data_IF_747106223299
#
_entry.id   IF_747106223299
#
_cell.length_a   1.000
_cell.length_b   1.000
_cell.length_c   1.000
_cell.angle_alpha   90.00
_cell.angle_beta   90.00
_cell.angle_gamma   90.00
#
_symmetry.space_group_name_H-M   'P 1'
#
loop_
_entity.id
_entity.type
_entity.pdbx_description
1 polymer ?
#
# COMPACT_ATOMS: atom_id res chain seq x y z
N UNK A 1 -36.73 -7.72 27.98
CA UNK A 1 -38.14 -7.91 28.07
C UNK A 1 -38.66 -8.34 29.33
N UNK A 2 -39.76 -7.68 29.79
CA UNK A 2 -40.52 -8.22 30.97
C UNK A 2 -40.33 -9.36 30.79
N UNK A 3 -40.64 -10.40 29.86
CA UNK A 3 -40.81 -12.06 29.48
C UNK A 3 -39.63 -12.84 29.73
N UNK A 4 -38.42 -12.04 29.75
CA UNK A 4 -36.96 -12.90 29.93
C UNK A 4 -36.46 -12.74 28.63
N UNK A 5 -37.08 -12.45 27.78
CA UNK A 5 -36.52 -12.26 26.04
C UNK A 5 -36.12 -11.17 25.38
N UNK A 6 -34.98 -11.20 25.02
CA UNK A 6 -33.96 -10.19 24.44
C UNK A 6 -34.13 -10.15 22.72
N UNK A 7 -33.39 -9.10 22.30
CA UNK A 7 -33.06 -9.15 20.72
C UNK A 7 -32.06 -10.18 20.13
N UNK A 8 -31.39 -10.05 19.36
CA UNK A 8 -30.19 -10.72 18.62
C UNK A 8 -29.44 -9.51 19.48
N UNK A 9 -29.81 -8.13 18.40
CA UNK A 9 -28.96 -7.24 18.56
C UNK A 9 -28.74 -6.88 19.91
N UNK A 10 -29.47 -6.53 21.05
CA UNK A 10 -28.92 -6.56 22.10
C UNK A 10 -27.99 -7.51 23.13
N UNK A 11 -28.31 -8.37 22.44
CA UNK A 11 -27.19 -9.74 22.78
C UNK A 11 -26.12 -9.57 22.14
N UNK A 12 -25.69 -8.77 20.92
CA UNK A 12 -24.58 -8.98 20.06
C UNK A 12 -23.81 -7.56 20.66
N UNK A 13 -24.77 -6.59 20.80
CA UNK A 13 -24.32 -5.22 21.19
C UNK A 13 -23.63 -5.34 22.50
N UNK A 14 -24.20 -6.17 24.02
CA UNK A 14 -23.90 -7.16 25.13
C UNK A 14 -22.46 -7.32 24.61
N UNK A 15 -22.29 -8.06 24.69
CA UNK A 15 -21.21 -9.44 23.91
C UNK A 15 -19.56 -8.26 23.67
N UNK A 16 -20.25 -7.18 22.59
CA UNK A 16 -19.36 -6.56 22.13
C UNK A 16 -18.68 -5.39 23.13
N UNK A 17 -19.06 -4.93 23.94
CA UNK A 17 -19.44 -3.54 24.75
C UNK A 17 -18.32 -4.78 25.98
N UNK A 18 -19.01 -5.95 26.69
CA UNK A 18 -17.85 -6.83 27.57
C UNK A 18 -16.26 -7.19 27.03
N UNK A 19 -16.48 -7.46 25.33
CA UNK A 19 -15.03 -7.33 25.20
C UNK A 19 -14.30 -6.41 24.75
N UNK A 20 -15.08 -5.05 24.67
CA UNK A 20 -14.26 -3.70 24.33
C UNK A 20 -13.85 -3.28 26.11
N UNK A 21 -14.72 -3.35 26.76
CA UNK A 21 -14.16 -3.13 28.51
C UNK A 21 -13.31 -4.05 28.55
N UNK A 22 -13.19 -5.45 28.71
CA UNK A 22 -12.34 -6.05 29.17
C UNK A 22 -10.92 -6.18 28.84
N UNK A 23 -11.12 -5.83 27.14
CA UNK A 23 -9.63 -5.39 26.44
C UNK A 23 -9.29 -3.85 27.26
N UNK A 24 -9.91 -3.32 27.80
CA UNK A 24 -9.07 -2.22 28.42
C UNK A 24 -8.45 -2.03 29.61
N UNK A 25 -7.94 -3.68 30.12
CA UNK A 25 -7.58 -4.06 30.80
C UNK A 25 -6.03 -4.35 30.59
N UNK A 26 -5.71 -4.15 29.03
CA UNK A 26 -4.28 -3.82 28.50
C UNK A 26 -4.29 -2.17 27.81
N UNK A 27 -5.17 -1.67 27.09
CA UNK A 27 -4.75 -0.70 26.19
C UNK A 27 -6.26 0.17 27.16
N UNK A 28 -5.99 1.62 28.16
CA UNK A 28 -4.36 2.05 28.64
C UNK A 28 -4.05 1.44 29.81
N UNK A 29 -4.66 0.59 29.91
CA UNK A 29 -4.73 0.43 32.03
C UNK A 29 -3.24 -0.63 32.17
N UNK A 30 -2.96 -1.72 31.21
CA UNK A 30 -1.69 -1.48 31.46
C UNK A 30 0.00 -1.61 30.44
N UNK A 31 -0.98 -0.73 28.96
CA UNK A 31 0.05 -0.25 28.22
C UNK A 31 -0.90 1.36 28.55
N UNK A 32 -0.13 2.18 28.96
CA UNK A 32 -0.53 3.53 29.23
C UNK A 32 -0.35 4.39 28.01
N UNK A 33 -1.26 4.88 27.90
CA UNK A 33 -1.34 6.06 26.50
C UNK A 33 -1.84 7.99 27.44
N UNK A 34 -1.51 8.94 26.60
CA UNK A 34 -2.02 10.05 27.31
C UNK A 34 -3.74 10.35 26.23
N UNK A 35 -4.58 9.25 26.66
CA UNK A 35 -5.88 9.30 26.21
C UNK A 35 -5.80 11.22 25.55
N UNK A 36 -6.06 12.38 26.43
CA UNK A 36 -6.36 13.52 26.17
C UNK A 36 -5.68 13.64 24.62
N UNK A 37 -4.82 13.22 24.49
CA UNK A 37 -3.71 13.77 23.22
C UNK A 37 -4.09 12.66 22.22
N UNK A 38 -4.15 11.43 22.49
CA UNK A 38 -4.63 10.55 21.61
C UNK A 38 -5.29 9.22 21.53
N UNK A 39 -6.27 9.93 22.02
CA UNK A 39 -7.63 8.82 22.50
C UNK A 39 -7.44 7.19 21.16
N UNK A 40 -6.79 7.85 19.94
CA UNK A 40 -7.04 6.59 19.52
C UNK A 40 -5.91 5.37 19.80
N UNK A 41 -4.96 6.04 20.79
CA UNK A 41 -4.19 4.96 21.23
C UNK A 41 -4.85 3.37 22.58
N UNK A 42 -5.79 4.28 22.69
CA UNK A 42 -6.48 3.61 23.65
C UNK A 42 -7.84 3.15 23.18
N UNK A 43 -8.52 3.94 22.41
CA UNK A 43 -9.59 3.45 21.63
C UNK A 43 -9.49 2.06 20.21
N UNK A 44 -8.73 2.74 19.89
CA UNK A 44 -8.36 2.23 18.30
C UNK A 44 -7.29 0.95 18.33
N UNK A 45 -6.42 0.66 19.27
CA UNK A 45 -5.79 -0.46 19.62
C UNK A 45 -7.18 -1.33 20.39
N UNK A 46 -7.53 -0.53 21.38
CA UNK A 46 -8.58 -1.77 21.93
C UNK A 46 -9.90 -2.17 20.72
N UNK A 47 -10.02 -1.44 20.04
CA UNK A 47 -10.93 -2.05 18.96
C UNK A 47 -10.34 -2.64 18.05
N UNK A 48 -9.27 -2.28 17.80
CA UNK A 48 -8.91 -3.89 17.37
C UNK A 48 -8.83 -5.36 17.60
N UNK A 49 -8.20 -5.02 18.80
CA UNK A 49 -8.11 -6.56 19.61
C UNK A 49 -9.71 -6.98 19.96
N UNK A 50 -10.76 -6.11 19.84
CA UNK A 50 -11.85 -6.37 20.22
C UNK A 50 -12.45 -7.06 19.12
N UNK A 51 -11.87 -6.52 17.52
CA UNK A 51 -12.45 -7.14 16.31
C UNK A 51 -12.02 -8.51 16.70
N UNK A 52 -10.72 -8.38 16.55
CA UNK A 52 -9.77 -10.34 16.95
C UNK A 52 -10.35 -11.36 17.83
N UNK A 53 -10.69 -10.55 18.95
CA UNK A 53 -11.82 -11.39 19.37
C UNK A 53 -13.02 -11.62 19.44
N UNK A 54 -13.59 -11.03 18.91
CA UNK A 54 -15.02 -10.98 18.23
C UNK A 54 -15.16 -12.16 17.34
N UNK A 55 -14.14 -12.30 16.08
CA UNK A 55 -14.00 -13.19 14.99
C UNK A 55 -13.29 -14.68 15.16
N UNK A 56 -12.45 -14.57 16.48
CA UNK A 56 -12.53 -15.92 17.44
C UNK A 56 -13.49 -16.46 18.54
N UNK A 57 -14.40 -15.53 18.74
CA UNK A 57 -15.09 -15.90 19.83
C UNK A 57 -16.54 -16.90 18.83
N UNK A 58 -17.00 -16.14 17.71
CA UNK A 58 -17.72 -17.09 16.96
C UNK A 58 -17.68 -16.59 15.34
N UNK A 59 -17.51 -17.70 14.36
CA UNK A 59 -17.53 -17.01 12.82
C UNK A 59 -18.31 -16.64 12.06
N UNK A 60 -19.65 -16.42 12.96
CA UNK A 60 -21.06 -15.72 12.78
C UNK A 60 -21.15 -14.63 13.22
N UNK A 61 -20.21 -14.52 14.38
CA UNK A 61 -20.62 -13.02 15.35
C UNK A 61 -21.02 -11.59 14.27
N UNK A 62 -20.98 -10.62 14.47
CA UNK A 62 -21.53 -9.72 13.07
C UNK A 62 -20.68 -8.63 13.44
N UNK A 63 -19.47 -8.64 13.37
CA UNK A 63 -18.35 -7.81 13.94
C UNK A 63 -18.19 -6.79 13.03
N UNK A 64 -17.48 -5.65 13.30
CA UNK A 64 -17.98 -4.63 12.67
C UNK A 64 -16.43 -4.04 12.76
N UNK A 65 -15.72 -2.39 12.00
CA UNK A 65 -14.63 -1.89 12.61
C UNK A 65 -13.33 -1.95 11.95
N UNK A 66 -13.11 -3.71 11.65
CA UNK A 66 -11.84 -4.51 10.99
C UNK A 66 -11.94 -4.73 9.66
N UNK A 67 -13.09 -5.19 9.63
CA UNK A 67 -13.11 -5.34 7.04
C UNK A 67 -12.77 -3.98 6.82
N UNK A 68 -11.83 -3.61 6.07
CA UNK A 68 -10.95 -2.68 5.33
C UNK A 68 -12.37 -1.68 4.56
N UNK A 69 -13.58 -2.53 3.68
CA UNK A 69 -14.55 -1.91 3.16
C UNK A 69 -15.47 -1.09 4.09
N UNK A 70 -15.25 -1.28 5.10
CA UNK A 70 -16.02 -0.82 6.01
C UNK A 70 -16.28 0.81 6.57
N UNK A 71 -14.55 0.69 6.19
CA UNK A 71 -14.48 2.49 6.93
C UNK A 71 -14.84 3.37 5.73
N UNK A 72 -14.85 2.83 4.19
CA UNK A 72 -15.12 3.85 3.07
C UNK A 72 -15.77 4.95 3.01
N UNK A 73 -17.04 4.52 3.54
CA UNK A 73 -18.41 5.86 3.77
C UNK A 73 -17.34 7.21 4.56
N UNK A 74 -16.60 7.15 5.56
CA UNK A 74 -16.26 7.74 6.63
C UNK A 74 -14.82 8.22 5.63
N UNK A 75 -13.89 7.69 5.11
CA UNK A 75 -13.29 8.08 3.83
C UNK A 75 -13.56 8.61 2.59
N UNK A 76 -14.78 8.59 2.33
CA UNK A 76 -15.45 9.23 1.22
C UNK A 76 -16.14 10.49 1.34
N UNK A 77 -16.14 11.25 2.77
CA UNK A 77 -16.66 12.57 3.02
C UNK A 77 -15.12 13.58 2.82
N UNK A 78 -16.22 14.47 2.66
CA UNK A 78 -15.41 16.30 2.08
C UNK A 78 -14.23 16.45 2.92
N UNK A 79 -13.19 16.97 3.02
CA UNK A 79 -11.54 16.60 3.56
C UNK A 79 -12.10 17.72 4.50
N UNK A 80 -13.24 18.61 4.21
CA UNK A 80 -13.24 19.49 5.49
C UNK A 80 -14.27 19.05 6.89
N UNK A 81 -14.53 17.66 6.48
CA UNK A 81 -15.08 16.90 7.62
C UNK A 81 -14.39 15.68 8.10
N UNK A 82 -13.14 15.54 7.27
CA UNK A 82 -12.47 14.80 8.18
C UNK A 82 -10.98 15.64 8.78
N UNK A 83 -10.52 14.65 9.82
CA UNK A 83 -9.77 15.04 10.64
C UNK A 83 -8.22 13.96 10.33
N UNK A 84 -6.95 13.68 10.62
CA UNK A 84 -6.45 13.03 10.72
C UNK A 84 -6.45 12.15 12.29
N UNK A 85 -5.54 10.77 12.39
CA UNK A 85 -6.10 9.99 13.48
C UNK A 85 -5.49 10.85 15.05
N UNK A 86 -3.89 11.36 14.17
CA UNK A 86 -3.08 12.12 15.09
C UNK A 86 -3.39 13.39 15.36
N UNK A 87 -5.03 13.71 15.52
CA UNK A 87 -5.75 15.05 15.72
C UNK A 87 -6.00 15.00 17.48
N UNK A 88 -5.43 16.05 18.13
CA UNK A 88 -5.93 16.13 19.63
C UNK A 88 -7.09 15.98 19.78
N UNK A 89 -7.74 14.86 20.84
CA UNK A 89 -8.75 14.21 20.88
C UNK A 89 -10.26 15.46 20.87
N UNK A 90 -9.55 16.78 21.81
CA UNK A 90 -10.48 17.98 21.88
C UNK A 90 -11.09 18.55 20.89
N UNK A 91 -10.50 18.07 19.46
CA UNK A 91 -10.53 18.46 18.14
C UNK A 91 -11.57 17.60 17.38
N UNK A 92 -11.50 16.57 17.16
CA UNK A 92 -12.09 15.52 16.70
C UNK A 92 -13.32 15.69 16.41
N UNK A 93 -14.21 15.91 15.76
CA UNK A 93 -16.14 16.32 14.94
C UNK A 93 -15.97 14.66 15.40
N UNK A 94 -15.79 13.88 14.52
CA UNK A 94 -15.74 12.58 14.18
C UNK A 94 -15.32 11.24 14.93
N UNK A 95 -16.06 11.38 16.39
CA UNK A 95 -14.74 10.57 17.25
C UNK A 95 -15.24 9.14 16.70
N UNK A 96 -16.13 8.70 16.63
CA UNK A 96 -16.38 6.59 16.74
C UNK A 96 -15.16 6.83 15.14
N UNK A 97 -15.54 7.21 13.90
CA UNK A 97 -14.26 6.56 13.00
C UNK A 97 -13.12 7.38 13.44
N UNK A 98 -12.76 8.27 13.62
CA UNK A 98 -11.46 8.69 13.68
C UNK A 98 -10.63 8.35 15.18
N UNK A 99 -11.12 7.88 16.50
CA UNK A 99 -10.83 6.83 17.31
C UNK A 99 -11.11 5.60 17.50
N UNK A 100 -11.68 5.26 17.08
CA UNK A 100 -11.98 3.69 16.87
C UNK A 100 -11.93 3.01 15.55
N UNK A 101 -12.54 3.45 14.70
CA UNK A 101 -12.47 2.63 13.66
C UNK A 101 -11.99 2.52 12.44
N UNK A 102 -11.43 3.68 11.75
CA UNK A 102 -9.99 3.92 10.88
C UNK A 102 -8.82 3.61 11.25
N UNK A 103 -8.42 3.54 12.80
CA UNK A 103 -7.27 2.80 13.66
C UNK A 103 -7.33 1.22 13.84
N UNK A 104 -8.65 0.78 13.97
CA UNK A 104 -8.48 -0.47 13.99
C UNK A 104 -8.51 -1.29 13.14
N UNK A 105 -9.36 -0.49 11.46
CA UNK A 105 -9.03 -0.99 10.23
C UNK A 105 -8.18 -1.11 9.61
N UNK A 106 -6.83 0.37 9.67
CA UNK A 106 -5.79 0.10 9.13
C UNK A 106 -4.72 -0.68 9.73
N UNK A 107 -4.99 -0.93 11.17
CA UNK A 107 -4.32 -2.86 11.69
C UNK A 107 -5.04 -3.51 11.26
N UNK A 108 -5.54 -4.24 11.21
CA UNK A 108 -5.89 -4.95 10.33
C UNK A 108 -5.77 -4.89 9.05
N UNK A 109 -5.44 -4.13 8.01
CA UNK A 109 -5.10 -3.83 6.96
C UNK A 109 -3.47 -4.45 7.06
N UNK A 110 -3.56 -3.79 7.62
CA UNK A 110 -1.26 -4.16 8.10
C UNK A 110 -1.45 -5.82 8.42
N UNK A 111 -2.18 -6.38 9.34
CA UNK A 111 -2.36 -7.57 9.96
C UNK A 111 -2.64 -8.59 8.57
N UNK A 112 -3.87 -8.55 7.49
CA UNK A 112 -4.24 -9.36 7.01
C UNK A 112 -3.45 -9.16 5.54
N UNK A 113 -3.08 -8.07 5.03
CA UNK A 113 -3.08 -7.32 3.80
C UNK A 113 -1.62 -7.07 3.25
N UNK A 114 -0.56 -6.39 4.39
CA UNK A 114 0.23 -6.46 4.23
C UNK A 114 1.58 -6.84 4.60
N UNK A 115 1.66 -7.24 5.68
CA UNK A 115 2.30 -7.59 6.93
C UNK A 115 2.18 -9.20 6.37
N UNK A 116 1.10 -9.87 6.79
CA UNK A 116 0.75 -10.98 7.10
C UNK A 116 0.49 -11.22 8.73
N UNK A 117 -0.34 -12.26 8.86
CA UNK A 117 -0.94 -12.54 10.26
C UNK A 117 0.52 -13.04 11.32
N UNK A 118 1.46 -13.43 10.90
CA UNK A 118 2.48 -14.26 11.82
C UNK A 118 3.21 -12.61 11.99
N UNK A 119 3.56 -11.68 11.39
CA UNK A 119 4.72 -11.13 11.49
C UNK A 119 4.09 -9.72 12.38
N UNK A 120 3.06 -9.38 11.81
CA UNK A 120 2.13 -8.26 12.81
C UNK A 120 2.38 -8.76 14.22
N UNK A 121 1.28 -10.10 14.44
CA UNK A 121 1.39 -10.15 15.65
C UNK A 121 2.47 -10.63 16.50
N UNK A 122 3.57 -10.63 15.86
CA UNK A 122 4.61 -10.76 16.78
C UNK A 122 5.54 -9.32 17.21
N UNK A 123 5.18 -8.55 16.30
CA UNK A 123 5.28 -6.68 16.29
C UNK A 123 4.49 -6.14 17.29
N UNK A 124 3.29 -6.48 16.88
CA UNK A 124 1.99 -5.95 17.92
C UNK A 124 2.57 -6.58 19.68
N UNK A 125 2.24 -7.54 19.57
CA UNK A 125 3.10 -8.30 20.80
C UNK A 125 4.45 -8.22 21.55
N UNK A 126 5.61 -7.51 20.61
CA UNK A 126 6.29 -6.74 21.18
C UNK A 126 6.62 -5.60 21.73
N UNK A 127 5.75 -4.60 20.91
CA UNK A 127 4.91 -3.32 21.24
C UNK A 127 4.71 -3.19 22.85
N UNK A 128 3.05 -4.41 22.47
CA UNK A 128 2.72 -4.29 24.28
C UNK A 128 3.75 -5.15 25.20
N UNK A 129 4.61 -6.08 25.33
CA UNK A 129 5.86 -6.44 25.91
C UNK A 129 6.70 -5.27 26.50
N UNK A 130 7.33 -4.76 25.60
CA UNK A 130 8.08 -3.12 25.52
C UNK A 130 7.50 -2.29 26.42
N UNK A 131 6.41 -2.13 26.16
CA UNK A 131 5.35 -0.83 27.06
C UNK A 131 4.91 -1.22 28.02
N UNK A 132 4.42 -2.77 28.56
CA UNK A 132 4.15 -2.59 29.45
C UNK A 132 4.46 -1.95 30.99
N UNK A 133 3.37 -1.23 31.65
CA UNK A 133 3.73 -0.48 32.51
C UNK A 133 4.56 1.29 32.64
N UNK A 134 4.53 1.55 30.99
CA UNK A 134 4.62 2.66 30.70
C UNK A 134 3.51 3.29 30.37
N UNK A 135 4.24 4.54 29.43
CA UNK A 135 3.62 5.64 28.94
C UNK A 135 4.09 5.53 27.44
N UNK A 136 3.98 5.07 26.74
CA UNK A 136 4.66 5.12 25.09
C UNK A 136 3.71 6.11 24.25
N UNK A 137 4.68 6.88 23.30
CA UNK A 137 4.04 7.55 22.25
C UNK A 137 3.30 7.70 21.40
N UNK A 138 2.50 7.38 20.05
CA UNK A 138 2.48 7.04 18.95
C UNK A 138 3.81 6.74 18.17
N UNK A 139 4.57 7.52 18.60
CA UNK A 139 5.71 7.40 17.83
C UNK A 139 6.64 5.78 18.18
N UNK A 140 6.09 5.83 19.75
CA UNK A 140 6.84 4.38 20.12
C UNK A 140 6.44 3.23 19.58
N UNK A 141 4.73 3.29 19.43
CA UNK A 141 4.10 2.18 18.46
C UNK A 141 4.54 2.11 17.12
N UNK A 142 4.86 2.89 16.09
CA UNK A 142 5.24 3.36 15.16
C UNK A 142 6.84 2.56 14.83
N UNK A 143 7.65 2.84 15.94
CA UNK A 143 9.13 2.49 15.54
C UNK A 143 9.19 0.95 16.54
N UNK A 144 8.27 0.62 17.22
CA UNK A 144 8.04 -0.64 17.31
C UNK A 144 7.78 -1.77 16.77
N UNK A 145 6.52 -1.42 15.81
CA UNK A 145 6.04 -2.18 14.77
C UNK A 145 7.31 -2.01 13.52
N UNK A 146 7.85 -1.50 13.28
CA UNK A 146 8.70 -1.10 11.80
C UNK A 146 10.13 -2.37 12.61
N UNK A 147 11.12 -1.82 13.73
CA UNK A 147 11.71 -2.46 14.39
C UNK A 147 11.82 -3.98 14.37
N UNK A 148 10.47 -4.45 14.79
CA UNK A 148 10.02 -5.68 15.30
C UNK A 148 10.03 -6.32 14.11
N UNK A 149 9.42 -5.63 12.98
CA UNK A 149 8.95 -6.46 11.91
C UNK A 149 10.20 -6.50 10.69
N UNK A 150 11.06 -5.32 10.89
CA UNK A 150 11.79 -5.04 9.65
C UNK A 150 11.21 -4.85 8.48
N UNK A 151 10.09 -4.57 8.36
CA UNK A 151 9.24 -3.28 7.75
C UNK A 151 9.27 -2.14 7.49
N UNK A 152 9.64 -1.39 6.47
CA UNK A 152 9.51 0.02 6.06
C UNK A 152 7.75 0.86 5.94
N UNK A 153 6.95 1.36 6.78
CA UNK A 153 5.41 1.07 7.04
C UNK A 153 5.27 2.88 7.37
N UNK A 154 6.29 3.68 6.85
CA UNK A 154 6.31 5.07 6.84
C UNK A 154 5.41 5.74 6.27
N UNK A 155 5.38 5.14 4.81
CA UNK A 155 4.10 5.43 4.03
C UNK A 155 2.78 5.09 4.44
N UNK A 156 2.16 3.78 5.39
CA UNK A 156 1.52 3.37 6.12
C UNK A 156 0.79 4.00 7.36
N UNK A 157 1.65 4.66 8.04
CA UNK A 157 1.58 5.74 8.91
C UNK A 157 1.25 7.23 8.47
N UNK A 158 2.02 7.63 7.94
CA UNK A 158 1.97 8.73 6.88
C UNK A 158 0.51 9.08 6.15
N UNK A 159 0.13 7.99 5.87
CA UNK A 159 -0.80 8.00 4.64
C UNK A 159 -2.68 7.44 5.60
N UNK A 160 -2.49 6.79 6.35
CA UNK A 160 -3.33 6.64 7.52
C UNK A 160 -3.71 6.98 8.58
N UNK A 161 -2.52 7.48 9.49
CA UNK A 161 -2.71 8.05 10.85
C UNK A 161 -2.58 10.18 10.47
N UNK A 162 -1.56 10.08 9.49
CA UNK A 162 -1.40 11.72 9.36
C UNK A 162 -1.78 12.32 8.54
N UNK A 163 -2.60 11.63 7.50
CA UNK A 163 -3.41 12.66 6.35
C UNK A 163 -4.71 11.47 6.52
N UNK A 164 -5.52 12.39 5.78
CA UNK A 164 -7.14 12.02 5.18
C UNK A 164 -7.46 11.71 4.03
N UNK A 165 -6.40 11.40 3.28
CA UNK A 165 -6.66 11.21 1.68
C UNK A 165 -7.20 9.59 2.11
N UNK A 166 -8.15 9.33 0.92
CA UNK A 166 -8.71 8.27 0.67
C UNK A 166 -8.19 6.89 -0.89
N UNK A 167 -8.05 5.97 -0.24
CA UNK A 167 -7.96 4.95 -1.05
C UNK A 167 -8.94 5.05 -2.33
N UNK A 168 -8.17 4.98 -3.83
CA UNK A 168 -9.50 5.44 -4.89
C UNK A 168 -8.38 5.08 -6.04
N UNK A 169 -8.43 3.92 -6.08
CA UNK A 169 -7.33 3.30 -7.33
C UNK A 169 -7.99 2.54 -8.77
N UNK A 170 -8.18 3.13 -9.69
CA UNK A 170 -8.26 3.30 -10.73
C UNK A 170 -7.84 2.73 -11.43
N UNK A 171 -8.72 1.35 -12.46
CA UNK A 171 -7.83 0.67 -13.56
C UNK A 171 -8.00 1.58 -14.81
N UNK A 172 -7.28 1.91 -15.48
CA UNK A 172 -7.72 2.83 -16.45
C UNK A 172 -7.72 1.97 -17.63
N UNK A 173 -6.64 1.30 -17.91
CA UNK A 173 -6.37 0.30 -19.04
C UNK A 173 -6.20 -1.21 -18.69
N UNK A 174 -6.41 -2.00 -19.99
CA UNK A 174 -5.57 -2.90 -19.97
C UNK A 174 -5.18 -3.35 -21.42
N UNK A 175 -3.98 -3.39 -21.43
CA UNK A 175 -3.47 -4.00 -22.97
C UNK A 175 -3.22 -5.43 -23.20
N UNK A 176 -3.56 -6.20 -23.72
CA UNK A 176 -3.24 -7.75 -23.56
C UNK A 176 -2.61 -7.69 -25.44
N UNK A 177 -1.39 -8.05 -25.23
CA UNK A 177 -0.59 -8.90 -26.28
C UNK A 177 -0.05 -10.35 -26.46
N UNK A 178 -0.40 -11.39 -27.61
CA UNK A 178 -0.26 -12.17 -27.83
C UNK A 178 1.14 -12.32 -27.71
N UNK A 179 2.22 -13.20 -27.39
CA UNK A 179 3.42 -13.25 -27.81
C UNK A 179 3.57 -14.08 -29.19
N UNK A 180 3.99 -13.84 -30.32
CA UNK A 180 5.17 -14.78 -31.51
C UNK A 180 6.08 -14.20 -31.71
N UNK A 181 6.74 -15.94 -30.80
CA UNK A 181 7.88 -15.98 -30.97
C UNK A 181 8.62 -15.79 -32.14
N UNK A 182 7.99 -15.88 -33.30
CA UNK A 182 8.29 -15.91 -34.39
C UNK A 182 8.30 -14.77 -35.27
N UNK A 183 7.06 -13.64 -34.48
CA UNK A 183 7.45 -12.12 -35.59
C UNK A 183 8.68 -11.62 -35.97
N UNK A 184 8.65 -11.29 -37.05
CA UNK A 184 9.64 -10.61 -37.87
C UNK A 184 9.88 -9.59 -37.18
N UNK A 185 10.28 -8.50 -36.73
CA UNK A 185 10.20 -7.15 -36.82
C UNK A 185 11.25 -6.75 -37.27
N UNK A 186 10.56 -5.97 -38.44
CA UNK A 186 10.81 -5.07 -39.21
C UNK A 186 11.60 -3.45 -38.60
N UNK A 187 13.22 -3.91 -38.43
CA UNK A 187 13.30 -2.60 -37.48
C UNK A 187 13.30 -1.31 -38.56
N UNK A 188 12.90 0.02 -38.39
CA UNK A 188 13.39 1.09 -39.14
C UNK A 188 14.99 1.44 -39.45
N UNK A 189 15.66 1.58 -40.25
CA UNK A 189 17.15 1.18 -40.30
C UNK A 189 17.45 2.62 -39.87
N UNK A 190 17.95 3.08 -38.49
CA UNK A 190 18.53 4.24 -38.19
C UNK A 190 20.08 4.24 -39.14
N UNK A 191 20.71 5.48 -39.55
CA UNK A 191 21.64 5.89 -40.29
C UNK A 191 22.82 5.69 -38.90
N UNK A 192 23.26 4.95 -38.65
CA UNK A 192 24.20 5.13 -37.67
C UNK A 192 25.16 6.38 -37.84
N UNK A 193 24.94 7.26 -36.61
CA UNK A 193 25.37 8.49 -36.06
C UNK A 193 26.77 8.16 -35.52
N UNK A 194 27.94 8.96 -36.69
CA UNK A 194 29.31 9.16 -35.71
C UNK A 194 29.67 10.13 -34.61
N UNK A 195 29.72 8.98 -33.63
CA UNK A 195 30.05 9.81 -32.33
C UNK A 195 31.07 10.25 -32.06
N UNK A 196 31.23 11.23 -31.25
CA UNK A 196 32.58 11.75 -31.24
C UNK A 196 33.38 11.25 -29.94
N UNK A 197 34.58 11.01 -29.78
CA UNK A 197 35.49 10.81 -28.30
C UNK A 197 35.08 11.46 -27.35
N UNK A 198 34.37 10.69 -26.37
CA UNK A 198 34.04 11.04 -24.89
C UNK A 198 35.03 12.27 -24.18
N UNK A 199 34.56 13.27 -23.78
CA UNK A 199 35.33 14.08 -23.26
C UNK A 199 35.73 13.51 -22.03
N UNK A 200 36.70 14.41 -21.22
CA UNK A 200 37.37 13.84 -19.68
C UNK A 200 36.45 13.97 -18.85
N UNK A 201 35.96 13.03 -17.93
CA UNK A 201 34.57 13.06 -16.93
C UNK A 201 35.20 13.43 -15.78
N UNK A 202 35.36 15.10 -15.77
CA UNK A 202 35.65 15.94 -14.71
C UNK A 202 34.13 16.74 -13.90
N UNK A 203 34.50 16.91 -12.88
CA UNK A 203 33.11 17.45 -12.31
C UNK A 203 33.36 18.94 -12.89
N UNK A 204 32.34 19.62 -13.34
CA UNK A 204 31.68 20.66 -14.26
C UNK A 204 32.12 21.84 -13.12
N UNK A 205 32.20 21.93 -11.53
CA UNK A 205 32.61 22.54 -10.02
C UNK A 205 33.19 21.89 -8.87
N UNK A 206 33.51 22.39 -8.86
CA UNK A 206 34.80 22.31 -8.13
C UNK A 206 34.58 22.24 -6.29
N UNK A 207 33.85 21.25 -5.56
CA UNK A 207 32.98 21.77 -4.62
C UNK A 207 34.25 22.14 -3.14
N UNK A 208 33.64 22.71 -2.19
CA UNK A 208 34.47 23.01 -1.25
C UNK A 208 35.14 22.16 -0.30
N UNK A 209 35.11 20.58 -0.69
CA UNK A 209 35.98 19.65 -0.57
C UNK A 209 36.99 19.41 -1.29
N UNK A 210 36.58 19.67 -2.36
CA UNK A 210 38.33 19.30 -3.83
C UNK A 210 38.80 20.63 -3.74
N UNK A 211 38.51 21.56 -2.81
CA UNK A 211 39.12 22.91 -2.76
C UNK A 211 39.87 22.55 -1.39
N UNK A 212 39.46 22.74 -0.26
CA UNK A 212 40.25 22.47 0.67
C UNK A 212 40.96 21.20 0.86
N UNK A 213 41.07 20.29 0.44
CA UNK A 213 41.70 18.87 0.42
C UNK A 213 42.96 19.16 0.25
N UNK A 214 42.80 20.12 -1.21
CA UNK A 214 43.79 20.65 -2.15
C UNK A 214 44.45 21.63 -1.32
N UNK A 215 44.39 22.64 -0.69
CA UNK A 215 45.15 23.88 0.02
C UNK A 215 45.78 23.00 1.11
N UNK A 216 45.03 22.24 1.80
CA UNK A 216 45.87 21.42 2.75
C UNK A 216 46.71 21.03 2.78
N UNK A 217 48.09 21.41 3.34
CA UNK A 217 49.35 21.07 2.73
C UNK A 217 49.66 19.53 3.81
N UNK A 218 48.22 19.07 5.13
CA UNK A 218 48.89 17.56 5.36
C UNK A 218 48.69 16.87 4.31
N UNK A 219 47.75 17.36 3.48
CA UNK A 219 47.01 16.37 2.31
C UNK A 219 47.54 15.96 1.56
N UNK A 220 48.22 14.59 1.31
CA UNK A 220 48.94 14.01 0.37
C UNK A 220 47.99 13.05 -0.10
N UNK A 221 47.75 13.21 -2.03
CA UNK A 221 46.78 12.68 -2.52
C UNK A 221 47.43 11.37 -2.79
N UNK A 222 46.80 10.35 -3.01
CA UNK A 222 47.69 8.91 -3.27
C UNK A 222 47.87 8.79 -4.74
N UNK A 223 46.92 9.44 -5.25
CA UNK A 223 47.93 9.49 -6.70
C UNK A 223 49.33 10.29 -6.93
N UNK A 224 49.86 11.07 -5.99
CA UNK A 224 50.97 11.49 -5.69
C UNK A 224 51.89 11.23 -4.86
N UNK A 225 51.40 10.36 -3.76
CA UNK A 225 52.30 9.65 -3.17
C UNK A 225 52.88 8.00 -4.17
N UNK A 226 51.87 7.56 -4.77
CA UNK A 226 52.23 6.64 -5.53
C UNK A 226 51.41 7.36 -7.22
N UNK A 227 53.16 7.31 -7.58
CA UNK A 227 53.03 7.66 -9.08
C UNK A 227 52.25 6.31 -10.16
N UNK A 228 52.11 4.97 -9.91
CA UNK A 228 52.31 3.93 -10.13
C UNK A 228 50.27 4.34 -10.84
N UNK A 229 49.75 4.69 -9.74
CA UNK A 229 48.15 4.65 -10.07
C UNK A 229 47.41 5.98 -11.13
N UNK A 230 48.96 6.31 -11.50
CA UNK A 230 48.70 7.95 -12.52
C UNK A 230 48.43 6.89 -14.16
N UNK A 231 47.56 6.43 -13.85
CA UNK A 231 46.97 5.81 -15.57
C UNK A 231 46.64 6.98 -16.84
N UNK A 232 46.23 6.02 -17.61
CA UNK A 232 45.70 6.83 -18.88
C UNK A 232 44.71 7.99 -18.55
N UNK A 233 43.56 7.87 -17.30
CA UNK A 233 42.67 8.84 -17.37
C UNK A 233 42.89 10.01 -16.13
N UNK A 234 44.13 9.40 -15.67
CA UNK A 234 44.64 10.66 -14.47
C UNK A 234 44.91 11.25 -15.41
N UNK A 235 45.96 11.32 -16.41
CA UNK A 235 46.47 12.13 -17.25
C UNK A 235 45.40 12.76 -18.36
N UNK A 236 44.63 12.61 -18.86
CA UNK A 236 43.45 12.78 -19.49
C UNK A 236 42.39 13.48 -18.57
N UNK A 237 41.93 13.38 -18.27
CA UNK A 237 41.21 14.37 -16.99
C UNK A 237 42.29 15.50 -16.56
N UNK A 238 43.18 15.60 -16.24
CA UNK A 238 44.00 16.75 -16.34
C UNK A 238 45.03 17.53 -17.64
N UNK A 239 44.36 17.12 -18.74
CA UNK A 239 44.75 17.74 -19.91
C UNK A 239 46.17 17.63 -20.53
N UNK A 240 46.92 16.19 -20.00
CA UNK A 240 48.34 16.22 -20.16
C UNK A 240 47.91 15.15 -21.20
N UNK A 241 47.30 14.46 -21.41
CA UNK A 241 46.52 14.09 -22.98
C UNK A 241 45.71 14.79 -23.47
N UNK A 242 45.45 15.16 -24.49
CA UNK A 242 44.85 16.29 -25.29
C UNK A 242 43.93 15.52 -25.62
N UNK A 243 42.40 15.81 -25.30
CA UNK A 243 41.18 15.73 -25.97
C UNK A 243 41.17 15.69 -27.28
N UNK A 244 40.93 14.93 -28.05
CA UNK A 244 40.69 14.75 -29.87
C UNK A 244 39.29 15.03 -30.16
N UNK A 245 39.42 16.30 -30.39
CA UNK A 245 38.12 17.16 -30.86
C UNK A 245 37.19 16.68 -31.86
N UNK A 246 38.23 16.12 -32.74
CA UNK A 246 37.95 15.95 -34.28
C UNK A 246 38.28 14.27 -34.43
N UNK A 247 38.38 13.65 -33.70
CA UNK A 247 38.08 12.23 -33.69
C UNK A 247 36.66 11.65 -33.74
N UNK A 248 36.04 11.06 -34.62
CA UNK A 248 34.82 10.39 -34.89
C UNK A 248 34.52 8.93 -35.34
N UNK A 249 34.17 8.33 -34.71
CA UNK A 249 34.00 7.16 -34.34
C UNK A 249 32.35 6.45 -34.80
N UNK A 250 32.27 5.23 -35.53
CA UNK A 250 30.76 4.73 -35.82
C UNK A 250 30.72 3.36 -34.61
N UNK A 251 30.07 3.52 -33.80
CA UNK A 251 29.75 2.64 -32.59
C UNK A 251 29.37 1.01 -33.46
N UNK A 252 29.64 -0.02 -33.74
CA UNK A 252 29.08 -1.43 -33.84
C UNK A 252 27.64 -1.21 -33.09
N UNK A 253 27.08 -2.18 -34.66
CA UNK A 253 25.71 -1.91 -34.86
C UNK A 253 25.01 -2.90 -33.30
N UNK A 254 24.27 -2.26 -32.77
CA UNK A 254 23.93 -3.60 -31.13
C UNK A 254 22.97 -4.38 -31.89
N UNK A 255 24.27 -5.55 -32.33
CA UNK A 255 23.41 -7.28 -32.83
C UNK A 255 22.74 -7.43 -31.24
N UNK A 256 21.35 -7.38 -31.64
CA UNK A 256 20.37 -8.13 -30.50
C UNK A 256 20.75 -9.45 -30.51
N UNK A 257 20.91 -10.18 -29.33
CA UNK A 257 20.88 -11.26 -29.20
C UNK A 257 19.84 -12.16 -29.33
N UNK A 258 19.84 -13.55 -30.20
CA UNK A 258 18.87 -13.92 -30.55
C UNK A 258 18.46 -14.49 -29.82
N UNK A 259 16.67 -14.66 -29.08
CA UNK A 259 16.33 -15.13 -28.11
C UNK A 259 16.59 -16.65 -28.65
N UNK A 260 17.30 -17.43 -28.03
CA UNK A 260 17.37 -19.14 -27.98
C UNK A 260 16.42 -19.97 -27.46
N UNK A 261 16.52 -21.20 -28.69
CA UNK A 261 15.12 -21.70 -28.68
C UNK A 261 14.72 -22.24 -27.67
N UNK A 262 15.07 -22.54 -26.55
CA UNK A 262 14.63 -23.09 -25.53
C UNK A 262 13.66 -21.72 -24.63
N UNK A 263 14.31 -21.04 -24.67
CA UNK A 263 13.62 -19.13 -24.12
C UNK A 263 11.72 -18.96 -25.20
N UNK A 264 12.74 -19.25 -26.40
CA UNK A 264 11.33 -19.32 -27.18
C UNK A 264 10.32 -19.96 -27.01
N UNK A 265 10.56 -21.25 -27.19
CA UNK A 265 9.42 -22.09 -26.98
C UNK A 265 9.33 -21.89 -25.28
N UNK A 266 8.95 -21.52 -24.26
CA UNK A 266 8.72 -21.05 -22.77
C UNK A 266 7.49 -19.54 -23.08
N UNK A 267 7.93 -18.99 -23.86
CA UNK A 267 7.01 -17.58 -23.95
C UNK A 267 5.84 -17.92 -25.18
N UNK A 268 6.56 -18.52 -26.17
CA UNK A 268 5.36 -18.88 -27.14
C UNK A 268 3.41 -19.01 -26.54
N UNK A 269 3.26 -18.68 -26.96
CA UNK A 269 1.47 -18.55 -27.27
C UNK A 269 0.47 -18.08 -25.69
N UNK A 270 1.97 -17.49 -25.04
CA UNK A 270 1.57 -16.57 -23.53
C UNK A 270 0.70 -15.58 -23.98
N UNK A 271 0.41 -14.51 -22.90
CA UNK A 271 -0.69 -13.63 -22.77
C UNK A 271 0.17 -12.91 -22.10
N UNK A 272 0.66 -11.43 -23.02
CA UNK A 272 0.85 -10.54 -22.19
C UNK A 272 0.10 -9.34 -21.71
N UNK A 273 -0.19 -9.03 -20.97
CA UNK A 273 -1.27 -8.04 -20.42
C UNK A 273 -0.65 -6.79 -19.47
N UNK A 274 -0.50 -5.33 -19.97
CA UNK A 274 0.22 -4.35 -19.48
C UNK A 274 -1.35 -3.96 -19.06
N UNK A 275 -1.21 -3.43 -17.46
CA UNK A 275 -2.39 -2.70 -16.55
C UNK A 275 -1.42 -1.59 -16.24
N UNK A 276 -2.51 -0.69 -16.48
CA UNK A 276 -2.18 1.17 -15.69
C UNK A 276 -3.06 1.48 -14.85
N UNK A 277 -2.88 1.71 -13.78
CA UNK A 277 -3.70 1.80 -12.22
C UNK A 277 -3.09 3.36 -12.05
N UNK A 278 -4.47 4.37 -11.89
CA UNK A 278 -4.26 5.50 -11.19
C UNK A 278 -4.82 5.68 -9.87
N UNK A 279 -3.86 6.44 -8.96
CA UNK A 279 -4.14 6.91 -7.52
C UNK A 279 -4.93 8.06 -7.49
N UNK A 280 -6.02 7.70 -7.75
CA UNK A 280 -7.54 9.33 -7.30
C UNK A 280 -7.04 9.42 -6.00
N UNK A 281 -7.38 9.03 -5.12
CA UNK A 281 -7.34 9.25 -3.25
C UNK A 281 -6.50 10.27 -2.68
N UNK A 282 -4.95 9.32 -3.46
CA UNK A 282 -3.69 9.67 -2.79
C UNK A 282 -3.09 8.98 -1.55
N UNK A 283 -4.19 8.26 -1.02
CA UNK A 283 -3.42 6.77 -0.36
C UNK A 283 -3.06 6.12 -1.34
N UNK A 284 -1.24 5.99 -1.00
CA UNK A 284 -0.93 4.15 -1.77
C UNK A 284 -1.20 3.10 -0.92
N UNK A 285 -1.86 2.31 -2.18
CA UNK A 285 -2.14 0.81 -1.19
C UNK A 285 -1.65 -0.24 -2.14
N UNK A 286 -1.39 -1.87 -1.67
CA UNK A 286 -0.77 -2.40 -2.12
C UNK A 286 -1.86 -2.66 -3.37
N UNK A 287 -1.44 -3.41 -4.85
CA UNK A 287 -2.32 -3.45 -5.69
C UNK A 287 -2.70 -5.23 -6.09
N UNK A 288 -4.05 -5.23 -5.56
CA UNK A 288 -4.28 -6.34 -5.92
C UNK A 288 -5.34 -6.65 -6.86
N UNK A 289 -4.45 -7.76 -8.08
CA UNK A 289 -5.08 -7.94 -9.41
C UNK A 289 -5.65 -9.04 -9.39
N UNK A 290 -7.24 -9.32 -9.28
CA UNK A 290 -7.77 -10.67 -9.82
C UNK A 290 -7.64 -10.50 -11.38
N UNK A 291 -7.83 -12.03 -12.02
CA UNK A 291 -7.52 -12.33 -13.62
C UNK A 291 -8.70 -13.02 -13.46
N UNK A 292 -9.73 -13.36 -14.27
CA UNK A 292 -10.30 -14.30 -14.79
C UNK A 292 -10.12 -14.31 -16.01
N UNK A 293 -10.22 -15.81 -16.68
CA UNK A 293 -9.53 -16.49 -17.64
C UNK A 293 -10.76 -16.98 -18.45
N UNK A 294 -10.68 -17.36 -19.90
CA UNK A 294 -11.60 -17.50 -20.78
C UNK A 294 -12.30 -19.08 -20.32
N UNK A 295 -11.89 -20.18 -19.62
CA UNK A 295 -12.03 -21.27 -18.90
C UNK A 295 -12.89 -20.96 -17.99
N UNK A 296 -12.49 -19.73 -17.17
CA UNK A 296 -13.67 -19.22 -16.16
C UNK A 296 -12.87 -19.12 -14.79
N UNK A 297 -11.42 -20.17 -14.55
CA UNK A 297 -10.56 -20.16 -13.82
C UNK A 297 -10.10 -18.40 -13.21
N UNK A 298 -9.59 -18.61 -12.05
CA UNK A 298 -9.23 -17.13 -11.85
C UNK A 298 -7.76 -17.45 -11.19
N UNK A 299 -7.31 -16.20 -10.69
CA UNK A 299 -5.70 -16.10 -10.60
C UNK A 299 -5.52 -14.63 -10.00
N UNK A 300 -4.89 -14.48 -8.82
CA UNK A 300 -4.68 -13.15 -8.24
C UNK A 300 -3.33 -13.19 -7.83
N UNK A 301 -2.41 -11.82 -8.70
CA UNK A 301 -1.62 -10.96 -8.39
C UNK A 301 -1.57 -10.02 -7.25
N UNK A 302 -0.30 -10.14 -6.32
CA UNK A 302 -0.42 -8.92 -4.93
C UNK A 302 0.90 -7.82 -5.32
N UNK A 303 0.54 -6.75 -5.17
CA UNK A 303 1.72 -6.04 -5.47
C UNK A 303 2.21 -5.11 -4.86
N UNK A 304 2.88 -5.56 -3.70
CA UNK A 304 3.52 -4.45 -2.59
C UNK A 304 3.24 -2.81 -3.13
N UNK A 305 2.85 -1.93 -2.20
CA UNK A 305 2.85 -0.82 -2.33
C UNK A 305 4.13 -0.07 -2.90
N UNK A 306 4.82 -0.57 -2.46
CA UNK A 306 6.34 -0.04 -2.74
C UNK A 306 6.72 0.04 -4.50
N UNK A 307 5.34 -0.49 -5.15
CA UNK A 307 5.15 0.13 -6.69
C UNK A 307 5.31 1.43 -7.32
N UNK A 308 4.34 2.10 -6.30
CA UNK A 308 4.17 3.40 -6.22
C UNK A 308 5.62 4.79 -6.16
N UNK A 309 6.34 3.76 -5.80
CA UNK A 309 7.94 4.66 -5.38
C UNK A 309 8.41 5.86 -6.16
N UNK A 310 8.27 4.98 -7.43
CA UNK A 310 8.77 6.17 -8.81
C UNK A 310 7.27 6.91 -8.59
N UNK A 311 6.54 6.85 -9.23
CA UNK A 311 5.36 7.67 -9.22
C UNK A 311 4.11 6.89 -8.50
N UNK A 312 3.58 8.03 -7.31
CA UNK A 312 2.68 8.09 -6.32
C UNK A 312 1.00 8.12 -7.20
N UNK A 313 0.99 8.59 -8.17
CA UNK A 313 0.13 8.64 -9.12
C UNK A 313 -0.33 7.77 -9.95
N UNK A 314 0.15 7.33 -10.74
CA UNK A 314 0.16 6.21 -11.70
C UNK A 314 0.98 5.25 -11.27
N UNK A 315 0.90 4.02 -12.13
CA UNK A 315 1.79 2.56 -12.12
C UNK A 315 1.33 2.07 -13.29
N UNK A 316 2.46 1.85 -14.60
CA UNK A 316 1.65 0.57 -15.17
C UNK A 316 2.80 -0.58 -14.83
N UNK A 317 1.99 -1.88 -14.56
CA UNK A 317 3.25 -2.83 -14.61
C UNK A 317 2.26 -4.32 -15.94
N UNK A 318 3.27 -4.77 -15.94
CA UNK A 318 2.95 -6.08 -17.37
C UNK A 318 3.47 -7.27 -16.33
N UNK A 319 2.24 -8.02 -16.76
CA UNK A 319 2.50 -9.51 -16.72
C UNK A 319 2.00 -10.25 -17.66
N UNK A 320 2.56 -11.92 -17.11
CA UNK A 320 2.54 -12.68 -17.95
C UNK A 320 1.55 -13.61 -17.62
N UNK A 321 0.32 -14.33 -18.75
CA UNK A 321 0.10 -15.23 -18.60
C UNK A 321 -0.55 -16.45 -19.34
N UNK A 322 -0.69 -17.57 -18.79
CA UNK A 322 -0.24 -18.44 -19.53
C UNK A 322 -1.82 -19.04 -20.30
N UNK A 323 -3.19 -18.88 -20.00
CA UNK A 323 -4.37 -18.48 -20.65
C UNK A 323 -4.81 -17.08 -20.72
N UNK A 324 -5.95 -16.89 -21.92
CA UNK A 324 -6.97 -15.93 -22.74
C UNK A 324 -7.49 -15.29 -21.17
N UNK A 325 -7.45 -13.77 -21.14
CA UNK A 325 -7.96 -12.88 -19.77
C UNK A 325 -9.16 -12.16 -20.10
N UNK A 326 -10.31 -12.71 -19.61
CA UNK A 326 -11.52 -11.99 -19.76
C UNK A 326 -12.23 -10.61 -19.11
N UNK A 327 -11.56 -10.96 -17.87
CA UNK A 327 -11.91 -10.11 -17.07
C UNK A 327 -11.25 -9.77 -15.95
N UNK A 328 -10.36 -8.55 -15.52
CA UNK A 328 -9.79 -8.20 -14.42
C UNK A 328 -10.45 -7.31 -13.53
N UNK A 329 -10.61 -7.33 -12.08
CA UNK A 329 -10.78 -6.69 -11.01
C UNK A 329 -9.82 -6.69 -10.12
N UNK A 330 -9.63 -5.49 -10.07
CA UNK A 330 -9.09 -4.87 -8.22
C UNK A 330 -9.38 -5.29 -7.43
N UNK A 331 -8.52 -5.30 -6.27
CA UNK A 331 -9.05 -5.74 -4.86
C UNK A 331 -10.45 -6.57 -4.87
N UNK A 332 -10.49 -7.91 -5.14
CA UNK A 332 -11.81 -8.39 -5.13
C UNK A 332 -12.43 -8.79 -4.09
N UNK A 333 -11.79 -8.65 -2.50
CA UNK A 333 -11.97 -8.92 -1.56
C UNK A 333 -12.05 -7.67 -0.21
N UNK A 334 -11.86 -6.94 -1.39
CA UNK A 334 -12.28 -5.12 -0.93
C UNK A 334 -11.22 -4.86 0.45
N UNK A 335 -10.01 -5.42 0.35
CA UNK A 335 -9.35 -5.28 1.63
C UNK A 335 -8.25 -3.92 1.64
N UNK A 336 -8.17 -2.76 0.43
CA UNK A 336 -7.51 -1.82 0.60
C UNK A 336 -8.20 -0.75 0.87
N UNK A 337 -9.58 -1.01 1.44
CA UNK A 337 -10.79 0.35 1.66
C UNK A 337 -10.73 1.17 0.50
N UNK A 338 -10.61 0.84 -0.76
CA UNK A 338 -11.02 1.34 -1.70
C UNK A 338 -12.66 2.51 -2.16
N UNK A 339 -12.49 3.31 -1.81
CA UNK A 339 -14.11 4.02 -2.21
C UNK A 339 -14.72 4.09 -3.03
N UNK A 340 -14.24 3.71 -4.25
CA UNK A 340 -14.85 3.72 -5.90
C UNK A 340 -14.45 2.62 -6.26
N UNK A 341 -14.96 1.44 -5.67
CA UNK A 341 -14.56 -0.13 -6.51
C UNK A 341 -15.30 -0.33 -8.03
N UNK A 342 -15.93 0.99 -9.19
CA UNK A 342 -16.52 0.75 -10.34
C UNK A 342 -15.78 0.95 -10.66
N UNK A 343 -14.70 1.76 -10.50
CA UNK A 343 -13.80 1.91 -11.51
C UNK A 343 -12.39 0.77 -11.21
N UNK A 344 -12.55 -0.21 -10.82
CA UNK A 344 -11.93 -1.63 -10.46
C UNK A 344 -11.90 -2.60 -11.35
N UNK A 345 -12.79 -2.24 -12.25
CA UNK A 345 -12.98 -3.56 -12.90
C UNK A 345 -12.81 -3.23 -14.90
N UNK A 346 -12.13 -4.16 -15.21
CA UNK A 346 -12.39 -4.55 -16.69
C UNK A 346 -12.69 -5.76 -17.44
N UNK A 347 -13.65 -5.69 -18.20
CA UNK A 347 -14.27 -4.42 -19.38
C UNK A 347 -15.25 -3.44 -18.43
N UNK A 348 -14.65 -2.39 -18.82
CA UNK A 348 -15.81 -1.25 -17.79
C UNK A 348 -17.17 -2.00 -17.75
N UNK A 349 -18.54 -1.99 -16.61
CA UNK A 349 -19.46 -2.38 -16.44
C UNK A 349 -20.29 -0.70 -17.17
N UNK A 350 -21.53 -0.75 -18.00
CA UNK A 350 -21.71 0.37 -18.25
C UNK A 350 -23.52 0.09 -18.07
N UNK A 351 -23.57 -0.90 -17.19
CA UNK A 351 -25.09 -1.21 -17.36
C UNK A 351 -25.42 -0.85 -15.87
N UNK A 352 -24.68 -0.04 -14.80
CA UNK A 352 -24.95 0.35 -13.27
C UNK A 352 -25.55 1.77 -12.84
N UNK A 353 -26.52 1.94 -13.12
CA UNK A 353 -27.34 3.26 -12.72
C UNK A 353 -26.99 3.46 -11.15
N UNK A 354 -26.72 4.12 -10.62
CA UNK A 354 -26.65 5.07 -9.21
C UNK A 354 -28.33 4.58 -8.83
N UNK A 355 -28.45 4.48 -7.62
CA UNK A 355 -29.55 4.35 -6.94
C UNK A 355 -29.74 6.07 -6.13
N UNK A 356 -30.85 6.51 -6.24
CA UNK A 356 -30.72 7.99 -5.69
C UNK A 356 -30.44 8.75 -4.36
N UNK A 357 -29.83 8.97 -3.94
CA UNK A 357 -29.56 9.84 -2.56
C UNK A 357 -30.62 9.48 -1.72
N UNK A 358 -31.95 9.80 -2.14
CA UNK A 358 -33.34 9.82 -1.23
C UNK A 358 -33.70 7.93 -0.68
N UNK A 359 -32.70 7.33 -1.11
CA UNK A 359 -32.97 5.68 -0.68
C UNK A 359 -32.09 5.86 -0.13
N UNK A 360 -30.59 6.53 0.21
CA UNK A 360 -29.65 5.87 1.45
C UNK A 360 -30.40 6.80 2.87
N UNK A 361 -30.98 7.68 2.69
CA UNK A 361 -31.42 8.54 3.79
C UNK A 361 -32.66 7.62 4.75
N UNK A 362 -33.28 6.62 4.16
CA UNK A 362 -34.33 5.63 4.93
C UNK A 362 -33.68 4.54 5.66
N UNK A 363 -31.96 4.45 5.29
CA UNK A 363 -31.69 3.23 5.78
C UNK A 363 -31.50 4.22 7.23
N UNK A 364 -32.10 3.60 8.39
CA UNK A 364 -31.69 4.28 10.08
C UNK A 364 -30.06 3.19 10.10
N UNK A 365 -28.61 3.81 10.71
CA UNK A 365 -27.94 3.26 11.07
C UNK A 365 -28.57 1.99 11.85
N UNK A 366 -28.80 0.93 11.19
CA UNK A 366 -29.23 -0.18 12.14
C UNK A 366 -27.75 -0.44 13.27
N UNK A 367 -28.21 -0.96 14.56
CA UNK A 367 -27.69 -1.25 16.03
C UNK A 367 -27.60 -2.58 15.46
N UNK A 368 -26.41 -2.99 15.80
CA UNK A 368 -25.03 -4.25 15.62
C UNK A 368 -26.32 -5.39 15.34
N UNK A 369 -26.37 -6.08 14.46
CA UNK A 369 -27.43 -7.82 14.41
C UNK A 369 -28.95 -7.04 15.09
N UNK A 370 -29.31 -6.21 14.18
CA UNK A 370 -30.97 -5.88 14.54
C UNK A 370 -31.37 -6.37 13.40
N UNK A 371 -32.40 -7.08 13.47
CA UNK A 371 -33.43 -7.55 12.18
C UNK A 371 -34.90 -6.57 12.72
N UNK A 372 -35.16 -5.86 11.09
CA UNK A 372 -36.26 -5.06 11.07
C UNK A 372 -37.12 -5.51 11.74
N UNK A 373 -37.88 -6.49 12.58
CA UNK A 373 -38.93 -7.20 12.73
C UNK A 373 -38.81 -7.48 13.89
N UNK A 374 -40.41 -8.44 14.05
CA UNK A 374 -40.40 -8.75 15.63
C UNK A 374 -39.45 -9.38 15.83
N UNK A 375 -39.15 -9.27 17.75
CA UNK A 375 -37.81 -10.20 17.94
C UNK A 375 -38.40 -12.04 18.09
N UNK A 376 -37.36 -12.63 16.87
CA UNK A 376 -37.73 -14.00 16.95
C UNK A 376 -37.88 -14.47 17.92
N UNK A 377 -36.72 -14.57 19.00
CA UNK A 377 -37.22 -14.94 20.49
C UNK A 377 -38.75 -15.04 21.10
N UNK A 378 -39.37 -13.73 20.68
CA UNK A 378 -40.84 -13.86 21.29
C UNK A 378 -41.91 -14.24 20.13
N UNK A 379 -41.68 -14.13 19.23
CA UNK A 379 -42.31 -15.23 18.26
C UNK A 379 -42.56 -16.84 18.32
N UNK A 380 -40.99 -17.29 18.51
CA UNK A 380 -40.92 -18.51 18.80
C UNK A 380 -41.25 -19.16 20.21
N UNK A 381 -41.66 -18.34 21.25
CA UNK A 381 -41.89 -18.55 22.61
C UNK A 381 -43.24 -18.61 22.74
N UNK A 382 -44.13 -18.15 22.09
CA UNK A 382 -45.89 -18.46 21.78
C UNK A 382 -45.93 -19.45 21.28
#
# INVERSE_FOLDING_TARGET
EADGTYSEGTKNFLIGVVIHEVGHNFFPMIINSDERQWSWMDEGLNTFVEYLTEELWDNKFPSRRGPAFTITDYMRLPKDQLEPIMTNSENIVQFGPNAYSKPATGLNILRETIMGRELFDFAFKTYAQRWAFKHPTPADFFRTMEDASGEDLDWFWRGWFYNTDPVDLALDTVRAFKIDANAVVEMPNRPQQERRLDRPVVNSFEDISKIRNREDKSVVFETDRDTTLRDFYWKYDRGIIAYDSTYRWKPASMAFENIDEATKQKFDGQYLYEITVSNKGGLVMPVIVEWTFADGTVEVDRIPAQIWRKNENKISKVFLKAKQVTAVKLDPLRETADINEKNNIWPKDTTTQEPTKLRIFKMKQATRGQSSGTNPMQVLQK
#
